data_IF_239864883953
#
_entry.id   IF_239864883953
#
_cell.length_a   1.000
_cell.length_b   1.000
_cell.length_c   1.000
_cell.angle_alpha   90.00
_cell.angle_beta   90.00
_cell.angle_gamma   90.00
#
_symmetry.space_group_name_H-M   'P 1'
#
loop_
_entity.id
_entity.type
_entity.pdbx_description
1 polymer ?
#
# COMPACT_ATOMS: atom_id res chain seq x y z
N UNK A 1 -6.50 22.45 37.72
CA UNK A 1 -7.20 21.15 37.27
C UNK A 1 -6.89 21.45 35.88
N UNK A 2 -6.06 21.49 35.00
CA UNK A 2 -6.13 21.19 33.34
C UNK A 2 -7.80 20.50 33.06
N UNK A 3 -8.55 20.72 32.49
CA UNK A 3 -9.97 20.22 31.81
C UNK A 3 -9.00 18.67 30.31
N UNK A 4 -8.43 18.04 30.36
CA UNK A 4 -7.98 17.06 29.64
C UNK A 4 -9.47 16.78 28.62
N UNK A 5 -8.82 17.63 27.29
CA UNK A 5 -10.38 17.31 26.44
C UNK A 5 -9.77 15.91 25.74
N UNK A 6 -10.98 15.28 25.56
CA UNK A 6 -10.54 13.55 25.09
C UNK A 6 -10.06 13.90 23.39
N UNK A 7 -9.23 13.08 22.96
CA UNK A 7 -9.05 13.11 21.87
C UNK A 7 -9.39 12.10 20.77
N UNK A 8 -10.23 13.32 19.85
CA UNK A 8 -11.48 13.39 19.39
C UNK A 8 -11.45 12.29 17.85
N UNK A 9 -10.12 12.02 17.44
CA UNK A 9 -9.47 11.76 16.13
C UNK A 9 -9.25 10.11 16.47
N UNK A 10 -9.82 8.84 15.81
CA UNK A 10 -8.99 8.09 16.31
C UNK A 10 -7.85 7.27 15.92
N UNK A 11 -6.63 6.91 16.68
CA UNK A 11 -5.37 6.42 16.44
C UNK A 11 -5.62 4.87 16.51
N UNK A 12 -5.16 4.15 15.50
CA UNK A 12 -4.89 3.06 15.39
C UNK A 12 -3.92 2.25 14.87
N UNK A 13 -4.04 0.74 13.90
CA UNK A 13 -2.65 0.24 13.13
C UNK A 13 -2.11 1.33 12.20
N UNK A 14 -3.22 2.25 11.61
CA UNK A 14 -2.54 2.93 10.11
C UNK A 14 -2.58 4.38 10.38
N UNK A 15 -2.37 4.85 11.82
CA UNK A 15 -1.96 5.78 12.47
C UNK A 15 -3.08 6.55 12.67
N UNK A 16 -3.08 8.33 12.17
CA UNK A 16 -4.20 9.05 12.18
C UNK A 16 -4.55 9.39 10.66
N UNK A 17 -6.16 9.42 9.92
CA UNK A 17 -5.89 9.60 8.94
C UNK A 17 -7.41 10.55 8.83
N UNK A 18 -7.82 11.71 8.39
CA UNK A 18 -9.30 12.22 8.27
C UNK A 18 -9.09 13.30 7.75
N UNK A 19 -10.31 13.85 7.31
CA UNK A 19 -10.03 15.43 6.51
C UNK A 19 -9.87 16.33 7.29
N UNK A 20 -8.95 17.18 6.39
CA UNK A 20 -8.23 18.55 7.14
C UNK A 20 -9.68 19.51 7.85
N UNK A 21 -9.13 19.84 8.99
CA UNK A 21 -10.23 20.69 9.76
C UNK A 21 -9.98 21.15 10.90
N UNK A 22 -10.93 21.99 11.51
CA UNK A 22 -10.53 22.85 13.17
C UNK A 22 -11.13 21.91 13.95
N UNK A 23 -11.78 20.60 13.65
CA UNK A 23 -12.49 20.09 14.35
C UNK A 23 -11.60 19.34 15.45
N UNK A 24 -12.04 18.42 16.20
CA UNK A 24 -11.20 17.64 17.45
C UNK A 24 -11.42 16.02 16.74
N UNK A 25 -12.26 15.62 15.45
CA UNK A 25 -12.22 14.48 15.08
C UNK A 25 -11.75 14.70 13.68
N UNK A 26 -11.22 15.79 13.36
CA UNK A 26 -9.78 15.94 11.90
C UNK A 26 -9.00 16.26 11.89
N UNK A 27 -7.97 16.38 11.40
CA UNK A 27 -6.50 15.95 11.07
C UNK A 27 -6.42 18.15 11.11
N UNK A 28 -5.44 18.19 12.23
CA UNK A 28 -4.91 19.45 11.97
C UNK A 28 -3.64 19.39 13.47
N UNK A 29 -2.92 20.62 13.47
CA UNK A 29 -1.99 20.71 14.37
C UNK A 29 -2.12 20.65 15.55
N UNK A 30 -2.93 20.75 16.23
CA UNK A 30 -3.70 20.26 17.21
C UNK A 30 -3.29 18.46 17.74
N UNK A 31 -4.13 18.06 16.71
CA UNK A 31 -3.83 16.71 17.27
C UNK A 31 -2.98 15.90 16.71
N UNK A 32 -1.90 16.77 15.66
CA UNK A 32 -0.71 15.96 15.31
C UNK A 32 0.08 16.08 16.66
N UNK A 33 0.23 17.10 17.01
CA UNK A 33 1.03 17.75 18.32
C UNK A 33 0.99 16.47 19.20
N UNK A 34 -0.41 16.12 19.50
CA UNK A 34 -0.97 15.65 20.73
C UNK A 34 -0.68 14.07 20.37
N UNK A 35 -0.80 13.61 19.37
CA UNK A 35 -0.29 12.34 18.63
C UNK A 35 1.27 12.21 18.29
N UNK A 36 1.97 13.17 18.29
CA UNK A 36 3.58 13.01 18.60
C UNK A 36 3.81 12.63 19.78
N UNK A 37 3.01 13.27 20.68
CA UNK A 37 3.83 13.65 22.08
C UNK A 37 3.12 12.53 22.83
N UNK A 38 2.16 11.51 22.58
CA UNK A 38 1.83 10.28 23.02
C UNK A 38 3.20 8.97 21.97
N UNK A 39 3.23 9.28 21.02
CA UNK A 39 4.36 8.51 20.42
C UNK A 39 5.77 8.77 21.09
N UNK A 40 6.23 10.16 21.26
CA UNK A 40 7.43 10.75 22.26
C UNK A 40 7.35 10.16 23.39
N UNK A 41 6.11 10.34 24.41
CA UNK A 41 6.77 9.42 26.01
C UNK A 41 6.60 7.86 25.32
N UNK A 42 6.02 7.10 24.23
CA UNK A 42 6.08 5.66 23.99
C UNK A 42 7.65 5.01 24.07
N UNK A 43 7.94 5.94 22.63
CA UNK A 43 9.99 5.90 22.77
C UNK A 43 10.66 5.96 23.59
N UNK A 44 10.07 7.07 24.75
CA UNK A 44 10.86 7.70 25.53
C UNK A 44 12.25 8.69 25.20
N UNK A 45 12.83 9.64 26.34
CA UNK A 45 13.54 10.85 25.87
C UNK A 45 14.71 10.49 25.73
N UNK A 46 15.80 10.61 24.27
CA UNK A 46 16.98 10.55 23.84
C UNK A 46 16.62 9.53 22.81
N UNK A 47 15.24 8.87 22.30
CA UNK A 47 15.09 8.23 21.41
C UNK A 47 15.26 8.91 19.33
N UNK A 48 15.60 8.44 18.70
CA UNK A 48 15.95 8.52 17.40
C UNK A 48 14.18 8.69 16.59
N UNK A 49 13.67 9.53 15.97
CA UNK A 49 12.60 9.59 15.16
C UNK A 49 12.61 9.88 14.35
N UNK A 50 12.73 9.38 13.25
CA UNK A 50 12.64 9.98 11.80
C UNK A 50 10.99 10.59 11.05
N UNK A 51 11.35 12.15 10.30
CA UNK A 51 9.85 12.47 10.29
C UNK A 51 9.93 12.73 8.61
N UNK A 52 9.44 12.64 8.04
CA UNK A 52 8.73 12.71 6.66
C UNK A 52 7.42 12.89 6.10
N UNK A 53 7.03 13.61 5.07
CA UNK A 53 5.78 14.17 4.84
C UNK A 53 5.75 14.11 3.22
N UNK A 54 4.69 14.03 2.61
CA UNK A 54 3.91 14.59 1.25
C UNK A 54 3.97 15.88 0.93
N UNK A 55 2.64 16.07 -0.04
CA UNK A 55 2.81 17.39 -0.41
C UNK A 55 1.47 17.91 -0.33
N UNK A 56 0.88 16.94 0.17
CA UNK A 56 -1.00 17.31 0.84
C UNK A 56 -1.14 18.89 1.24
N UNK A 57 -2.17 19.55 1.31
CA UNK A 57 -2.65 20.25 2.46
C UNK A 57 -2.57 19.73 3.64
N UNK A 58 -1.58 21.03 4.30
CA UNK A 58 -1.43 20.88 5.99
C UNK A 58 0.04 20.21 6.27
N UNK A 59 0.73 19.41 5.01
CA UNK A 59 1.55 18.36 5.13
C UNK A 59 2.60 19.24 6.32
N UNK A 60 3.22 20.26 5.81
CA UNK A 60 4.01 21.08 5.86
C UNK A 60 4.01 21.27 7.34
N UNK A 61 2.86 21.94 7.70
CA UNK A 61 2.52 22.38 9.26
C UNK A 61 2.81 21.48 10.44
N UNK A 62 1.90 20.27 9.62
CA UNK A 62 2.08 18.84 10.37
C UNK A 62 3.20 18.21 10.45
N UNK A 63 4.45 18.35 9.55
CA UNK A 63 5.99 17.97 10.13
C UNK A 63 6.35 18.71 10.62
N UNK A 64 6.44 20.02 10.56
CA UNK A 64 7.22 21.01 11.33
C UNK A 64 6.35 20.85 13.29
N UNK A 65 4.91 20.55 13.38
CA UNK A 65 4.37 20.19 14.72
C UNK A 65 5.63 19.10 14.80
N UNK A 66 5.33 18.16 14.25
CA UNK A 66 5.51 16.71 14.71
C UNK A 66 7.37 17.00 15.22
N UNK A 67 8.10 17.49 14.54
CA UNK A 67 9.44 17.91 15.12
C UNK A 67 9.72 18.90 15.69
N UNK A 68 8.89 19.75 16.25
CA UNK A 68 9.29 20.53 17.23
C UNK A 68 8.32 19.77 18.66
N UNK A 69 7.22 18.74 18.65
CA UNK A 69 7.27 18.29 19.65
C UNK A 69 8.08 16.96 20.11
N UNK A 70 8.79 16.58 19.50
CA UNK A 70 9.37 15.41 19.63
C UNK A 70 10.98 15.60 20.32
N UNK A 71 11.72 17.26 19.62
CA UNK A 71 12.31 17.87 20.16
C UNK A 71 12.05 18.08 21.52
N UNK A 72 10.91 19.13 21.85
CA UNK A 72 10.62 19.69 22.97
C UNK A 72 10.43 17.94 24.22
N UNK A 73 10.03 17.54 23.85
CA UNK A 73 9.91 15.77 24.13
C UNK A 73 11.40 15.22 25.24
N UNK A 74 12.73 16.00 24.46
CA UNK A 74 14.01 15.43 24.77
C UNK A 74 14.11 14.43 23.60
N UNK A 75 13.28 14.09 22.38
CA UNK A 75 13.76 13.12 21.65
C UNK A 75 14.39 13.63 20.43
N UNK A 76 15.21 12.97 19.81
CA UNK A 76 16.06 13.28 19.02
C UNK A 76 15.32 13.26 17.12
N UNK A 77 15.40 14.37 16.88
CA UNK A 77 13.85 14.01 15.74
C UNK A 77 14.66 14.55 14.58
N UNK A 78 14.74 13.61 13.56
CA UNK A 78 15.45 13.71 12.21
C UNK A 78 14.29 13.93 11.19
N UNK A 79 14.49 15.08 10.43
CA UNK A 79 14.05 15.52 9.71
C UNK A 79 14.54 15.20 8.43
N UNK A 80 13.80 14.40 7.79
CA UNK A 80 13.93 14.27 6.05
C UNK A 80 13.68 15.43 5.07
N UNK A 81 14.35 15.31 3.99
CA UNK A 81 13.56 16.46 2.89
C UNK A 81 12.45 16.41 2.57
N UNK A 82 11.33 17.16 3.02
CA UNK A 82 9.86 17.04 2.55
C UNK A 82 9.66 16.78 1.27
N UNK A 83 8.26 16.64 0.92
CA UNK A 83 8.30 16.20 -0.14
C UNK A 83 8.79 15.15 -0.55
N UNK A 84 9.21 14.01 -0.04
CA UNK A 84 9.70 12.43 -0.62
C UNK A 84 9.03 11.13 -0.05
N UNK A 85 8.75 10.07 -0.59
CA UNK A 85 7.72 9.18 -0.90
C UNK A 85 7.74 8.44 0.03
N UNK A 86 7.22 7.93 0.93
CA UNK A 86 6.83 6.62 1.81
C UNK A 86 7.85 5.97 2.33
N UNK A 87 8.28 5.25 1.33
CA UNK A 87 9.30 4.42 1.19
C UNK A 87 10.61 5.25 1.21
N UNK A 88 10.60 6.08 1.44
CA UNK A 88 12.24 6.78 1.56
C UNK A 88 12.00 6.78 3.43
N UNK A 89 10.83 7.45 4.04
CA UNK A 89 10.31 7.48 5.41
C UNK A 89 10.73 6.27 5.87
N UNK A 90 10.19 4.93 5.15
CA UNK A 90 10.50 3.81 5.92
C UNK A 90 12.03 3.26 5.82
N UNK A 91 12.88 3.49 4.51
CA UNK A 91 13.82 3.38 4.67
C UNK A 91 15.39 3.90 5.62
N UNK A 92 14.67 5.32 5.88
CA UNK A 92 15.14 6.01 6.58
C UNK A 92 15.59 5.36 8.14
N UNK A 93 14.12 4.61 8.16
CA UNK A 93 13.91 4.18 9.68
C UNK A 93 15.29 3.08 10.12
N UNK A 94 15.51 2.19 9.20
CA UNK A 94 16.40 0.95 8.84
C UNK A 94 17.87 1.85 9.18
N UNK A 95 17.35 2.58 7.59
CA UNK A 95 18.90 3.44 7.52
C UNK A 95 19.56 4.02 8.64
N UNK A 96 18.90 4.88 9.18
CA UNK A 96 19.42 5.59 10.15
C UNK A 96 19.83 4.83 11.77
N UNK A 97 19.05 3.55 11.87
CA UNK A 97 18.93 3.11 13.09
C UNK A 97 17.84 3.89 14.34
N UNK A 98 17.10 4.13 13.62
CA UNK A 98 15.70 5.21 14.41
C UNK A 98 15.15 4.33 15.33
N UNK A 99 14.29 4.60 16.19
CA UNK A 99 13.44 3.67 17.07
C UNK A 99 11.99 3.57 16.74
N UNK A 100 11.43 4.68 15.92
CA UNK A 100 10.54 5.14 15.31
C UNK A 100 10.29 6.02 14.40
N UNK A 101 9.44 6.30 13.10
CA UNK A 101 9.28 7.35 12.34
C UNK A 101 7.98 7.42 12.04
N UNK A 102 7.90 8.99 11.41
CA UNK A 102 6.49 9.28 11.19
C UNK A 102 6.65 10.24 9.58
N UNK A 103 5.13 9.57 8.88
CA UNK A 103 5.26 9.84 7.52
C UNK A 103 3.67 10.35 7.30
N UNK A 104 3.62 11.68 7.09
CA UNK A 104 2.63 12.69 6.98
C UNK A 104 2.15 11.96 5.83
N UNK A 105 0.90 12.01 5.32
CA UNK A 105 0.43 11.18 4.13
C UNK A 105 -1.03 11.05 4.70
N UNK A 106 -1.70 10.92 3.50
CA UNK A 106 -2.99 10.35 3.44
C UNK A 106 -3.16 9.11 2.06
N UNK A 107 -1.99 9.32 1.28
CA UNK A 107 -1.72 8.35 0.15
C UNK A 107 -2.30 8.88 -1.05
N UNK A 108 -3.61 7.21 -1.08
CA UNK A 108 -4.41 7.77 -2.43
C UNK A 108 -5.96 8.59 -2.17
N UNK A 109 -6.03 8.35 -0.65
CA UNK A 109 -7.40 9.42 -0.06
C UNK A 109 -7.70 10.20 -1.42
N UNK A 110 -9.05 11.14 -1.26
CA UNK A 110 -8.82 12.65 -1.85
C UNK A 110 -8.13 13.75 -0.89
N UNK A 111 -8.02 14.70 -1.71
CA UNK A 111 -7.34 16.03 -1.23
C UNK A 111 -7.64 16.61 -0.11
N UNK A 112 -8.84 16.36 0.33
CA UNK A 112 -9.37 16.87 2.05
C UNK A 112 -8.76 16.05 2.48
N UNK A 113 -8.12 14.70 2.68
CA UNK A 113 -7.57 14.25 3.65
C UNK A 113 -6.12 14.31 3.61
N UNK A 114 -5.70 14.42 5.04
CA UNK A 114 -4.14 14.28 5.57
C UNK A 114 -4.51 13.19 6.38
N UNK A 115 -2.62 12.51 6.76
CA UNK A 115 -2.82 11.50 7.85
C UNK A 115 -1.46 11.58 8.79
N UNK A 116 -0.94 10.59 9.18
CA UNK A 116 0.21 9.97 10.03
C UNK A 116 0.35 8.82 10.31
N UNK A 117 1.16 8.65 9.97
CA UNK A 117 2.10 6.97 9.77
C UNK A 117 2.83 6.84 10.86
N UNK A 118 2.77 5.78 11.11
CA UNK A 118 3.91 5.80 12.56
C UNK A 118 4.54 3.92 12.23
N UNK A 119 5.53 4.28 12.24
CA UNK A 119 6.89 2.89 11.92
C UNK A 119 7.45 2.90 13.31
N UNK A 120 7.80 1.63 13.71
CA UNK A 120 9.12 1.08 14.88
C UNK A 120 10.16 1.01 14.03
N UNK A 121 11.22 0.96 14.61
CA UNK A 121 12.59 0.21 14.55
C UNK A 121 12.89 -0.74 13.92
N UNK A 122 12.05 -1.67 13.37
CA UNK A 122 11.75 -2.35 12.28
C UNK A 122 11.61 -2.00 11.10
N UNK A 123 11.22 -0.55 10.51
CA UNK A 123 10.72 0.10 9.65
C UNK A 123 9.14 -0.81 9.28
N UNK A 124 8.46 -1.32 10.03
CA UNK A 124 7.18 -1.50 9.68
C UNK A 124 6.54 -1.13 10.69
N UNK A 125 4.92 -0.73 9.49
CA UNK A 125 3.78 -0.13 10.51
C UNK A 125 3.27 -0.89 11.63
N UNK A 126 2.79 0.05 12.59
CA UNK A 126 2.51 -0.98 13.92
C UNK A 126 1.47 -1.31 14.34
N UNK A 127 1.26 -2.48 14.86
CA UNK A 127 -0.11 -3.18 15.33
C UNK A 127 0.40 -3.63 16.70
N UNK A 128 -1.04 -4.65 17.46
CA UNK A 128 -1.37 -4.63 18.63
C UNK A 128 -0.33 -5.15 19.32
N UNK A 129 0.43 -4.93 20.57
CA UNK A 129 0.19 -3.74 21.50
C UNK A 129 0.44 -2.44 21.10
N UNK A 130 1.65 -1.90 20.46
CA UNK A 130 2.04 -0.86 19.58
C UNK A 130 1.12 0.09 19.61
N UNK A 131 0.12 0.25 19.04
CA UNK A 131 -1.19 0.64 18.64
C UNK A 131 -1.79 1.84 19.45
N UNK A 132 -2.35 0.19 20.67
CA UNK A 132 -3.05 0.83 21.53
C UNK A 132 -2.18 1.71 22.62
N UNK A 133 -1.18 1.11 22.62
CA UNK A 133 0.08 1.92 24.02
C UNK A 133 -0.09 3.28 23.76
N UNK A 134 1.15 3.50 22.03
CA UNK A 134 0.50 4.91 21.95
C UNK A 134 -0.71 5.35 21.77
N UNK A 135 -1.77 4.72 21.72
CA UNK A 135 -3.07 5.80 21.56
C UNK A 135 -3.38 6.03 23.65
N UNK A 136 -3.33 5.51 24.10
CA UNK A 136 -3.34 5.71 25.80
C UNK A 136 -2.30 6.41 26.30
N UNK A 137 -1.05 6.49 25.45
CA UNK A 137 -0.75 7.73 25.64
C UNK A 137 -0.77 9.08 24.91
N UNK A 138 -1.56 9.05 24.20
CA UNK A 138 -2.49 9.95 23.57
C UNK A 138 -2.73 10.60 24.24
N UNK A 139 -3.67 9.78 24.69
CA UNK A 139 -4.85 9.97 25.63
C UNK A 139 -4.07 11.03 26.93
N UNK A 140 -3.06 10.88 27.13
CA UNK A 140 -2.54 11.48 28.50
C UNK A 140 -2.04 12.33 27.98
N UNK A 141 -1.14 12.79 27.37
CA UNK A 141 -0.85 13.65 26.23
C UNK A 141 -1.27 15.42 26.93
N UNK A 142 -0.29 15.92 27.20
CA UNK A 142 -0.99 17.87 27.41
C UNK A 142 -1.48 18.19 26.03
N UNK A 143 -2.31 19.50 25.80
CA UNK A 143 -3.62 19.87 24.75
C UNK A 143 -2.28 20.44 23.95
N UNK A 144 -1.49 21.32 24.42
CA UNK A 144 -0.18 21.98 24.54
C UNK A 144 1.12 21.78 25.07
N UNK A 145 1.95 20.66 24.03
CA UNK A 145 3.01 19.72 24.34
C UNK A 145 4.29 21.03 24.45
N UNK A 146 5.69 20.39 25.12
CA UNK A 146 6.74 21.26 24.69
C UNK A 146 6.88 21.19 23.39
N UNK A 147 7.63 22.51 23.02
CA UNK A 147 7.86 22.80 21.05
C UNK A 147 9.41 23.51 21.38
N UNK A 148 10.31 22.69 21.19
CA UNK A 148 11.66 23.34 20.74
C UNK A 148 12.29 22.88 19.38
N UNK A 149 13.12 23.58 19.39
CA UNK A 149 13.95 23.28 17.65
C UNK A 149 15.71 22.60 18.34
N UNK A 150 15.90 22.37 19.17
CA UNK A 150 17.30 22.37 20.00
C UNK A 150 17.83 20.69 19.26
N UNK A 151 17.11 19.25 19.34
CA UNK A 151 17.58 18.46 19.01
C UNK A 151 16.34 17.83 17.63
N UNK A 152 16.42 18.41 16.75
CA UNK A 152 16.03 18.93 15.12
C UNK A 152 17.53 18.52 13.99
N UNK A 153 17.92 17.20 13.93
CA UNK A 153 18.76 17.35 12.46
C UNK A 153 18.48 17.08 11.53
N UNK A 154 18.90 17.78 10.27
CA UNK A 154 18.01 17.69 8.81
C UNK A 154 19.20 16.27 7.92
N UNK A 155 18.83 15.89 7.62
CA UNK A 155 19.42 14.58 6.91
C UNK A 155 18.13 14.05 5.30
N UNK A 156 19.36 14.20 5.28
CA UNK A 156 18.66 13.62 3.27
C UNK A 156 19.02 12.20 3.20
N UNK A 157 18.78 11.20 2.71
CA UNK A 157 18.72 9.72 2.56
C UNK A 157 18.28 9.06 1.11
N UNK A 158 17.73 10.12 -0.05
CA UNK A 158 17.21 10.20 -0.96
C UNK A 158 17.85 9.82 -1.95
N UNK A 159 19.01 9.76 -2.22
CA UNK A 159 20.34 9.13 -2.95
C UNK A 159 20.67 8.19 -2.52
N UNK A 160 20.95 7.81 -1.78
CA UNK A 160 21.01 6.18 -0.88
C UNK A 160 19.91 5.24 -1.01
N UNK A 161 18.73 5.62 -0.98
CA UNK A 161 17.13 5.00 -1.17
C UNK A 161 17.56 4.68 -2.88
N UNK A 162 17.60 5.56 -3.82
CA UNK A 162 17.54 5.68 -5.05
C UNK A 162 18.79 4.42 -5.43
N UNK A 163 19.96 5.09 -4.82
CA UNK A 163 20.65 3.57 -5.26
C UNK A 163 20.55 2.52 -4.41
N UNK A 164 19.90 2.33 -3.44
CA UNK A 164 19.47 0.76 -3.57
C UNK A 164 18.46 0.25 -4.16
N UNK A 165 17.29 1.40 -4.59
CA UNK A 165 16.45 0.86 -5.78
C UNK A 165 16.61 0.00 -6.70
N UNK A 166 17.60 1.16 -7.70
CA UNK A 166 17.92 1.55 -8.80
C UNK A 166 19.03 -0.35 -8.90
N UNK A 167 19.51 -0.74 -7.72
CA UNK A 167 20.38 -1.91 -7.96
C UNK A 167 19.66 -2.91 -7.94
N UNK A 168 18.53 -2.98 -7.75
CA UNK A 168 17.09 -4.23 -7.96
C UNK A 168 17.30 -4.70 -9.62
N UNK A 169 17.60 -3.21 -10.21
CA UNK A 169 17.40 -3.64 -11.63
C UNK A 169 18.47 -4.02 -12.64
N UNK A 170 17.92 -4.76 -13.74
CA UNK A 170 19.03 -5.41 -14.74
C UNK A 170 17.98 -4.11 -15.64
N UNK A 171 19.53 -3.95 -16.25
CA UNK A 171 19.42 -2.67 -17.65
C UNK A 171 19.08 -3.38 -18.57
N UNK A 172 18.17 -2.36 -19.57
CA UNK A 172 17.71 -2.95 -21.06
C UNK A 172 17.39 -2.07 -22.15
N UNK A 173 16.56 -2.71 -23.13
CA UNK A 173 16.38 -1.46 -23.80
C UNK A 173 14.61 -1.17 -23.57
N UNK A 174 14.56 -0.15 -23.20
CA UNK A 174 13.11 0.00 -22.91
C UNK A 174 12.27 1.30 -22.80
N UNK A 175 11.42 1.95 -23.73
CA UNK A 175 10.93 2.85 -23.56
C UNK A 175 9.86 2.85 -22.25
N UNK A 176 9.87 3.56 -21.35
CA UNK A 176 9.23 4.26 -20.43
C UNK A 176 8.38 5.25 -20.33
N UNK A 177 6.91 5.25 -20.05
CA UNK A 177 6.31 6.38 -19.44
C UNK A 177 5.83 6.38 -18.03
N UNK A 178 6.28 7.56 -17.38
CA UNK A 178 5.86 7.45 -15.89
C UNK A 178 4.88 8.78 -15.48
N UNK A 179 4.14 8.44 -14.82
CA UNK A 179 3.07 9.43 -13.83
C UNK A 179 3.31 9.29 -12.70
N UNK A 180 3.73 10.16 -11.59
CA UNK A 180 3.23 10.44 -10.20
C UNK A 180 1.89 10.92 -9.95
N UNK A 181 0.81 11.07 -10.80
CA UNK A 181 -0.45 11.68 -10.26
C UNK A 181 -0.22 12.71 -9.79
N UNK A 182 0.57 13.86 -9.81
CA UNK A 182 0.86 14.78 -8.83
C UNK A 182 1.31 14.50 -7.66
N UNK A 183 2.34 13.10 -7.37
CA UNK A 183 2.78 12.40 -6.20
C UNK A 183 4.20 13.48 -6.46
N UNK A 184 4.41 13.05 -4.88
CA UNK A 184 5.73 12.98 -4.35
C UNK A 184 6.77 12.09 -5.00
N UNK A 185 6.24 11.09 -5.64
CA UNK A 185 6.87 10.05 -6.04
C UNK A 185 8.12 10.35 -7.49
N UNK A 186 7.23 11.06 -8.26
CA UNK A 186 7.89 11.90 -9.47
C UNK A 186 9.49 11.55 -9.61
N UNK A 187 9.91 12.43 -9.19
CA UNK A 187 11.54 12.78 -9.45
C UNK A 187 12.08 11.48 -9.05
N UNK A 188 11.98 10.42 -7.66
CA UNK A 188 12.38 9.61 -7.24
C UNK A 188 12.41 8.31 -8.12
N UNK A 189 11.02 8.38 -8.43
CA UNK A 189 10.91 7.33 -9.59
C UNK A 189 11.87 7.40 -10.81
N UNK A 190 11.98 8.19 -11.35
CA UNK A 190 12.87 8.50 -12.69
C UNK A 190 14.16 8.51 -12.52
N UNK A 191 14.45 9.51 -10.85
CA UNK A 191 16.02 8.80 -10.92
C UNK A 191 16.43 7.64 -10.28
N UNK A 192 15.75 6.86 -10.44
CA UNK A 192 16.18 5.08 -9.64
C UNK A 192 15.83 4.57 -11.27
N UNK A 193 14.82 4.68 -12.47
CA UNK A 193 15.08 4.03 -13.26
C UNK A 193 16.08 4.22 -14.10
N UNK A 194 16.50 5.50 -14.05
CA UNK A 194 17.52 5.80 -14.94
C UNK A 194 18.68 5.43 -14.14
N UNK A 195 19.10 5.37 -12.82
CA UNK A 195 20.22 5.01 -12.35
C UNK A 195 20.19 3.73 -12.16
N UNK A 196 19.16 2.85 -12.93
CA UNK A 196 19.13 1.53 -13.19
C UNK A 196 19.34 1.20 -14.43
N UNK A 197 19.82 2.02 -15.11
CA UNK A 197 20.30 2.15 -17.05
C UNK A 197 19.05 1.94 -18.08
N UNK A 198 17.62 2.53 -17.63
CA UNK A 198 16.76 2.97 -18.26
C UNK A 198 16.99 4.45 -18.78
N UNK A 199 16.67 4.19 -19.90
CA UNK A 199 17.80 5.44 -20.73
C UNK A 199 16.48 6.23 -20.98
N UNK A 200 15.40 5.69 -21.72
CA UNK A 200 14.40 6.22 -22.52
C UNK A 200 13.05 6.07 -21.40
N UNK A 201 12.80 7.39 -20.82
CA UNK A 201 12.09 7.80 -19.71
C UNK A 201 11.40 9.03 -20.03
N UNK A 202 10.06 8.60 -20.38
CA UNK A 202 9.53 10.02 -20.64
C UNK A 202 8.36 10.13 -19.24
N UNK A 203 7.63 11.34 -18.85
CA UNK A 203 6.89 11.75 -17.95
C UNK A 203 5.96 12.62 -18.33
N UNK A 204 4.81 12.46 -17.54
CA UNK A 204 3.72 13.11 -18.21
C UNK A 204 3.36 14.51 -17.45
N UNK A 205 4.34 15.87 -18.20
CA UNK A 205 4.03 16.82 -17.62
C UNK A 205 3.51 17.15 -16.96
N UNK A 206 2.17 16.80 -17.18
CA UNK A 206 0.86 17.63 -16.52
C UNK A 206 0.46 17.03 -14.97
N UNK A 207 1.49 16.17 -15.11
CA UNK A 207 1.05 15.61 -13.44
C UNK A 207 2.35 15.27 -13.10
N UNK A 208 3.88 15.72 -13.26
CA UNK A 208 5.36 15.40 -12.77
C UNK A 208 4.91 16.26 -11.12
N UNK A 209 4.84 17.91 -11.32
CA UNK A 209 5.18 18.47 -10.42
C UNK A 209 3.76 17.88 -9.26
N UNK A 210 4.10 17.99 -7.82
CA UNK A 210 3.16 17.86 -6.73
C UNK A 210 2.34 18.67 -6.47
N UNK A 211 1.48 18.09 -6.61
CA UNK A 211 -0.21 19.33 -6.68
C UNK A 211 -1.16 18.24 -5.64
N UNK A 212 -1.45 19.04 -4.56
CA UNK A 212 -2.59 18.92 -3.11
C UNK A 212 -3.79 18.38 -4.01
N UNK A 213 -4.52 19.25 -4.78
CA UNK A 213 -5.72 19.11 -5.40
C UNK A 213 -5.79 18.10 -6.49
N UNK A 214 -4.68 17.21 -7.30
CA UNK A 214 -4.46 16.71 -7.97
C UNK A 214 -5.67 16.55 -9.16
N UNK A 215 -5.13 17.90 -10.03
CA UNK A 215 -5.99 18.62 -10.95
C UNK A 215 -6.38 17.78 -11.96
N UNK A 216 -6.09 17.03 -12.50
CA UNK A 216 -6.21 15.87 -13.71
C UNK A 216 -6.66 14.78 -12.94
N UNK A 217 -6.87 14.57 -11.98
CA UNK A 217 -7.47 13.11 -12.01
C UNK A 217 -8.69 13.22 -10.86
N UNK A 218 -9.86 12.42 -10.93
CA UNK A 218 -10.92 12.58 -9.98
C UNK A 218 -10.35 11.89 -8.51
N UNK A 219 -9.82 10.97 -8.71
CA UNK A 219 -9.30 10.24 -7.70
C UNK A 219 -8.11 10.01 -7.92
N UNK A 220 -6.75 10.42 -6.45
CA UNK A 220 -5.51 9.92 -6.86
C UNK A 220 -4.97 8.41 -7.20
N UNK A 221 -5.62 7.45 -7.16
CA UNK A 221 -5.56 5.91 -7.18
C UNK A 221 -5.16 5.72 -8.69
N UNK A 222 -4.18 5.00 -9.18
CA UNK A 222 -4.02 4.38 -10.06
C UNK A 222 -4.64 3.53 -10.50
N UNK A 223 -5.92 2.84 -9.98
CA UNK A 223 -6.44 1.74 -10.13
C UNK A 223 -7.96 2.59 -10.46
N UNK A 224 -8.28 3.56 -10.51
CA UNK A 224 -9.26 4.09 -10.81
C UNK A 224 -9.44 4.95 -12.20
N UNK A 225 -10.67 4.41 -12.82
CA UNK A 225 -11.16 4.08 -14.43
C UNK A 225 -10.78 5.90 -14.62
N UNK A 226 -9.58 6.33 -15.60
CA UNK A 226 -9.20 7.42 -16.53
C UNK A 226 -8.39 8.24 -15.84
N UNK A 227 -7.45 7.23 -14.47
CA UNK A 227 -6.40 7.63 -13.97
C UNK A 227 -5.13 7.71 -14.52
N UNK A 228 -5.10 6.77 -15.77
CA UNK A 228 -4.06 6.55 -16.77
C UNK A 228 -3.93 7.23 -18.32
N UNK A 229 -5.24 7.81 -18.33
CA UNK A 229 -5.43 8.25 -19.68
C UNK A 229 -4.43 8.77 -20.30
N UNK A 230 -3.72 10.39 -19.32
CA UNK A 230 -2.79 11.09 -20.18
C UNK A 230 -1.34 10.23 -20.02
N UNK A 231 -1.35 8.88 -19.38
CA UNK A 231 -0.18 8.41 -19.61
C UNK A 231 -0.25 7.15 -20.67
N UNK A 232 -1.64 6.39 -20.85
CA UNK A 232 -1.76 5.92 -22.38
C UNK A 232 -1.71 6.32 -23.28
N UNK A 233 -1.57 7.81 -23.45
CA UNK A 233 -2.10 8.58 -24.31
C UNK A 233 -0.31 9.04 -24.71
N UNK A 234 0.46 9.15 -24.01
CA UNK A 234 1.53 9.74 -24.20
C UNK A 234 2.25 8.50 -24.61
N UNK A 235 2.09 7.03 -23.86
CA UNK A 235 2.45 5.95 -24.19
C UNK A 235 2.45 5.50 -25.80
N UNK A 236 0.80 5.78 -26.18
CA UNK A 236 0.49 5.97 -27.37
C UNK A 236 1.74 6.12 -28.53
N UNK A 237 1.52 7.91 -28.32
CA UNK A 237 2.44 8.95 -29.33
C UNK A 237 3.79 8.61 -28.99
N UNK A 238 4.53 8.29 -28.19
CA UNK A 238 5.96 7.54 -27.75
C UNK A 238 6.22 6.09 -28.02
N UNK A 239 5.04 5.66 -28.65
CA UNK A 239 5.71 4.05 -28.72
C UNK A 239 6.16 3.35 -27.53
N UNK A 240 5.58 3.73 -26.28
CA UNK A 240 6.43 3.02 -24.87
C UNK A 240 6.18 1.39 -25.00
N UNK A 241 7.09 0.88 -24.67
CA UNK A 241 6.96 -0.63 -24.15
C UNK A 241 5.48 -0.61 -23.16
N UNK A 242 6.31 0.38 -22.19
CA UNK A 242 5.37 0.25 -20.98
C UNK A 242 5.03 1.01 -20.22
N UNK A 243 3.67 1.49 -19.32
CA UNK A 243 3.38 2.54 -18.54
C UNK A 243 3.64 2.64 -17.15
N UNK A 244 4.62 3.21 -16.09
CA UNK A 244 4.45 2.92 -14.78
C UNK A 244 3.89 3.93 -14.30
N UNK A 245 2.78 3.77 -13.33
CA UNK A 245 2.17 5.07 -12.74
C UNK A 245 1.77 4.91 -10.90
N UNK A 246 2.71 5.92 -10.29
CA UNK A 246 2.89 5.72 -8.38
C UNK A 246 1.39 6.32 -8.33
N UNK A 247 0.99 6.32 -7.10
CA UNK A 247 -0.17 6.99 -5.69
C UNK A 247 0.28 7.85 -5.63
N UNK A 248 0.29 9.07 -4.45
CA UNK A 248 0.55 10.05 -4.34
C UNK A 248 1.97 10.32 -3.50
N UNK A 249 1.84 9.19 -2.62
CA UNK A 249 2.98 8.47 -1.65
C UNK A 249 3.64 7.86 -2.42
N UNK A 250 3.78 7.43 -3.97
CA UNK A 250 4.60 6.38 -4.24
C UNK A 250 5.04 5.10 -3.13
N UNK A 251 4.08 4.71 -2.77
CA UNK A 251 3.58 3.57 -1.99
C UNK A 251 3.40 2.40 -2.84
N UNK A 252 2.73 2.77 -3.63
CA UNK A 252 1.70 1.38 -4.97
C UNK A 252 2.53 2.03 -6.06
N UNK A 253 2.50 1.42 -6.75
CA UNK A 253 2.54 1.30 -8.32
C UNK A 253 1.44 0.60 -9.25
N UNK A 254 1.41 0.95 -10.25
CA UNK A 254 -0.01 0.29 -11.58
C UNK A 254 1.38 0.50 -13.16
N UNK A 255 0.84 -0.67 -13.16
CA UNK A 255 1.42 -1.45 -14.76
C UNK A 255 0.65 -0.69 -15.51
N UNK A 256 0.88 -0.64 -17.00
CA UNK A 256 0.17 -0.40 -18.33
C UNK A 256 1.39 -1.14 -19.02
N UNK A 257 0.67 -2.08 -19.98
CA UNK A 257 1.37 -2.51 -20.93
C UNK A 257 0.89 -3.37 -22.26
N UNK A 258 1.32 -3.07 -23.39
CA UNK A 258 0.24 -3.12 -24.53
C UNK A 258 -1.36 -2.51 -24.54
N UNK A 259 -1.34 -1.63 -23.52
CA UNK A 259 -2.46 -0.62 -23.60
C UNK A 259 -3.43 -0.84 -22.65
N UNK A 260 -3.20 -2.06 -22.01
CA UNK A 260 -3.56 -3.06 -20.63
C UNK A 260 -3.08 -2.61 -19.50
N UNK A 261 -4.03 -2.14 -18.57
CA UNK A 261 -3.36 -1.75 -17.16
C UNK A 261 -3.73 -3.26 -16.70
N UNK A 262 -2.69 -3.53 -15.76
CA UNK A 262 -2.38 -4.84 -15.28
C UNK A 262 -3.06 -4.82 -13.65
N UNK A 263 -3.87 -5.64 -13.13
CA UNK A 263 -3.85 -5.75 -11.65
C UNK A 263 -2.79 -5.89 -10.80
N UNK A 264 -3.22 -5.85 -9.53
CA UNK A 264 -2.13 -6.03 -8.67
C UNK A 264 -2.08 -7.10 -8.25
N UNK A 265 -2.71 -8.14 -8.25
CA UNK A 265 -2.43 -9.96 -8.26
C UNK A 265 -1.73 -10.23 -9.89
N UNK A 266 -1.80 -9.67 -10.94
CA UNK A 266 -0.86 -9.90 -12.08
C UNK A 266 0.42 -9.45 -12.14
N UNK A 267 0.14 -8.09 -11.63
CA UNK A 267 1.78 -7.38 -11.39
C UNK A 267 2.78 -8.42 -10.35
N UNK A 268 1.63 -8.50 -8.97
CA UNK A 268 2.37 -9.40 -7.76
C UNK A 268 2.78 -10.69 -8.28
N UNK A 269 1.90 -11.00 -9.22
CA UNK A 269 2.24 -12.89 -9.89
C UNK A 269 3.51 -12.75 -11.15
N UNK A 270 4.37 -11.42 -11.51
CA UNK A 270 4.78 -11.35 -12.25
C UNK A 270 6.19 -10.96 -11.41
N UNK A 271 6.06 -9.97 -10.31
CA UNK A 271 7.38 -9.97 -10.04
C UNK A 271 7.67 -10.78 -9.10
N UNK A 272 6.65 -11.87 -8.34
CA UNK A 272 7.01 -12.99 -7.46
C UNK A 272 8.24 -13.96 -8.17
N UNK A 273 7.11 -14.35 -9.54
CA UNK A 273 8.32 -14.97 -10.09
C UNK A 273 8.94 -14.94 -10.74
N UNK A 274 9.49 -13.30 -11.43
CA UNK A 274 10.87 -12.80 -11.62
C UNK A 274 11.76 -12.84 -10.98
N UNK A 275 11.45 -12.13 -9.89
CA UNK A 275 12.25 -12.45 -8.48
C UNK A 275 12.70 -13.89 -8.09
N UNK A 276 11.86 -14.75 -7.87
CA UNK A 276 11.82 -16.17 -7.62
C UNK A 276 12.72 -16.81 -8.73
N UNK A 277 12.73 -16.69 -10.05
CA UNK A 277 13.58 -17.36 -11.25
C UNK A 277 14.96 -16.44 -11.27
N UNK A 278 15.16 -15.38 -10.92
CA UNK A 278 16.54 -14.85 -10.38
C UNK A 278 17.07 -15.26 -9.57
N UNK A 279 16.73 -15.99 -8.67
CA UNK A 279 17.10 -16.90 -7.53
C UNK A 279 16.98 -15.98 -5.77
N UNK A 280 15.82 -15.35 -6.00
CA UNK A 280 15.32 -14.63 -4.53
C UNK A 280 15.42 -15.83 -3.44
N UNK A 281 15.86 -14.98 -2.41
CA UNK A 281 16.59 -15.63 -1.27
C UNK A 281 15.09 -15.71 -0.30
N UNK A 282 15.13 -16.15 0.88
CA UNK A 282 14.07 -15.90 1.85
C UNK A 282 12.36 -16.89 1.30
N UNK A 283 11.36 -15.91 1.56
CA UNK A 283 10.12 -16.25 1.36
C UNK A 283 8.95 -15.25 0.98
N UNK A 284 8.27 -15.78 -0.05
CA UNK A 284 6.77 -14.84 -0.16
C UNK A 284 5.87 -14.81 0.13
N UNK A 285 4.99 -13.32 0.23
CA UNK A 285 3.77 -13.59 1.13
C UNK A 285 2.94 -12.44 -0.04
N UNK A 286 2.10 -12.81 0.69
CA UNK A 286 0.46 -11.49 -0.06
C UNK A 286 -0.33 -11.90 1.13
N UNK A 287 -1.09 -10.94 0.90
CA UNK A 287 -2.40 -10.70 1.55
C UNK A 287 -3.44 -11.67 1.60
N UNK A 288 -4.34 -12.18 2.61
CA UNK A 288 -5.39 -13.71 2.10
C UNK A 288 -6.55 -13.11 1.23
N UNK A 289 -6.63 -11.36 0.73
CA UNK A 289 -7.57 -11.41 -0.20
C UNK A 289 -7.02 -11.10 -1.21
N UNK A 290 -4.95 -11.21 -1.50
CA UNK A 290 -4.90 -11.18 -2.95
C UNK A 290 -4.32 -12.46 -3.52
N UNK A 291 -4.50 -12.73 -4.88
CA UNK A 291 -4.40 -13.91 -5.57
C UNK A 291 -3.55 -14.86 -5.19
N UNK A 292 -4.37 -16.48 -5.19
CA UNK A 292 -3.57 -17.90 -4.90
C UNK A 292 -1.98 -17.97 -5.30
N UNK A 293 -1.90 -17.55 -6.32
CA UNK A 293 -1.07 -18.21 -7.24
C UNK A 293 0.30 -17.59 -7.10
N UNK A 294 1.02 -16.95 -6.15
CA UNK A 294 2.09 -17.15 -5.44
C UNK A 294 2.85 -18.13 -5.05
N UNK A 295 1.56 -18.58 -4.04
CA UNK A 295 1.94 -19.91 -3.37
C UNK A 295 2.56 -21.21 -4.24
N UNK A 296 2.40 -21.05 -5.40
CA UNK A 296 2.39 -22.29 -6.10
C UNK A 296 4.16 -21.76 -6.98
N UNK A 297 3.96 -20.26 -7.15
CA UNK A 297 5.49 -19.96 -7.39
C UNK A 297 6.55 -20.16 -6.62
N UNK A 298 6.16 -19.81 -5.18
CA UNK A 298 6.87 -20.27 -4.14
C UNK A 298 7.65 -21.77 -4.26
N UNK A 299 6.32 -22.85 -4.40
CA UNK A 299 6.49 -24.55 -4.68
C UNK A 299 7.66 -24.57 -5.33
N UNK A 300 7.51 -24.05 -6.64
CA UNK A 300 8.15 -24.56 -7.80
C UNK A 300 9.31 -23.95 -7.83
N UNK A 301 9.59 -23.07 -7.00
CA UNK A 301 10.97 -22.60 -6.49
C UNK A 301 11.70 -22.87 -5.44
N UNK A 302 11.26 -23.55 -4.48
CA UNK A 302 11.66 -24.42 -3.27
C UNK A 302 11.61 -23.50 -2.21
N UNK A 303 11.01 -22.02 -2.49
CA UNK A 303 10.58 -21.10 -1.29
C UNK A 303 8.98 -21.67 -0.47
N UNK A 304 9.21 -21.05 0.69
CA UNK A 304 8.30 -20.66 1.32
C UNK A 304 7.17 -19.53 1.13
N UNK A 305 6.07 -19.72 1.28
CA UNK A 305 4.97 -19.03 0.98
C UNK A 305 4.28 -18.56 2.67
N UNK A 306 3.29 -17.49 2.49
CA UNK A 306 2.86 -17.01 3.61
C UNK A 306 1.85 -16.38 3.31
N UNK A 307 0.19 -16.87 3.46
CA UNK A 307 -0.58 -15.63 3.53
C UNK A 307 -1.11 -15.30 4.83
N UNK A 308 -0.92 -13.81 4.77
CA UNK A 308 -1.32 -13.28 5.69
C UNK A 308 -2.63 -12.29 5.79
N UNK A 309 -2.75 -11.26 7.19
CA UNK A 309 -3.83 -10.62 7.35
C UNK A 309 -3.62 -9.33 6.43
N UNK A 310 -5.01 -8.90 5.81
CA UNK A 310 -4.57 -7.45 5.04
C UNK A 310 -4.71 -6.59 5.85
N UNK A 311 -3.23 -5.52 5.19
CA UNK A 311 -2.79 -4.16 5.16
C UNK A 311 -0.71 -5.05 5.23
N UNK A 312 -0.50 -4.53 4.49
CA UNK A 312 1.25 -4.73 4.48
C UNK A 312 1.60 -4.89 5.60
N UNK A 313 1.82 -4.31 6.56
CA UNK A 313 2.25 -4.82 8.27
C UNK A 313 2.51 -6.23 8.71
N UNK A 314 1.22 -7.07 7.94
CA UNK A 314 1.48 -8.24 8.36
C UNK A 314 2.57 -8.60 7.22
N UNK A 315 2.63 -8.70 6.49
CA UNK A 315 3.04 -9.12 5.07
C UNK A 315 4.51 -8.83 5.37
N UNK A 316 4.83 -7.70 5.66
CA UNK A 316 6.16 -7.61 6.43
C UNK A 316 7.00 -8.30 7.33
N UNK A 317 6.17 -8.88 7.75
CA UNK A 317 6.38 -9.84 9.30
C UNK A 317 6.25 -11.24 9.17
N UNK A 318 6.06 -11.40 7.55
CA UNK A 318 6.26 -12.65 7.09
C UNK A 318 7.94 -13.32 7.51
N UNK A 319 8.01 -14.56 8.27
CA UNK A 319 9.31 -15.11 8.20
C UNK A 319 10.18 -15.01 7.57
N UNK A 320 11.57 -14.60 7.05
CA UNK A 320 12.54 -14.67 5.79
C UNK A 320 12.14 -13.78 4.76
N UNK A 321 11.16 -12.47 4.55
CA UNK A 321 10.59 -12.33 3.66
C UNK A 321 11.19 -11.79 2.82
N UNK A 322 11.12 -12.17 1.49
CA UNK A 322 12.05 -12.27 -0.05
C UNK A 322 11.04 -11.44 -1.00
N UNK A 323 10.01 -11.27 -1.29
CA UNK A 323 8.96 -10.59 -1.99
C UNK A 323 7.77 -10.95 -1.01
N UNK A 324 6.92 -9.37 -0.88
CA UNK A 324 5.29 -9.27 -0.94
C UNK A 324 4.86 -8.65 -1.34
N UNK A 325 3.74 -8.64 -1.66
CA UNK A 325 2.98 -7.76 -2.13
C UNK A 325 1.50 -8.27 -1.64
N UNK A 326 0.65 -7.00 -1.93
CA UNK A 326 -1.11 -7.10 -1.87
C UNK A 326 -1.26 -6.71 -3.31
N UNK A 327 -2.23 -6.72 -3.76
CA UNK A 327 -3.61 -7.04 -4.51
C UNK A 327 -4.08 -5.46 -5.06
N UNK A 328 -3.92 -4.60 -3.77
CA UNK A 328 -4.37 -2.93 -3.96
C UNK A 328 -2.66 -2.32 -4.49
N UNK A 329 -1.90 -2.97 -5.67
CA UNK A 329 -0.91 -2.58 -5.96
C UNK A 329 -0.09 -1.87 -5.34
N UNK A 330 0.41 -2.80 -4.31
CA UNK A 330 1.37 -2.91 -3.06
C UNK A 330 2.68 -3.56 -3.16
N UNK A 331 3.71 -3.30 -3.38
CA UNK A 331 4.96 -3.94 -3.54
C UNK A 331 6.01 -3.94 -2.81
N UNK A 332 6.28 -4.76 -2.10
CA UNK A 332 7.92 -4.57 -1.89
C UNK A 332 8.46 -5.74 -2.47
N UNK A 333 10.21 -5.01 -3.09
CA UNK A 333 10.92 -6.18 -3.43
C UNK A 333 11.97 -5.83 -2.92
N UNK A 334 12.62 -5.35 -2.05
CA UNK A 334 13.79 -5.21 -1.00
C UNK A 334 13.14 -4.79 0.01
N UNK A 335 12.81 -5.95 1.29
CA UNK A 335 12.32 -5.72 2.32
C UNK A 335 13.43 -5.81 3.16
N UNK A 336 15.15 -5.89 2.79
CA UNK A 336 16.13 -5.92 3.21
C UNK A 336 16.31 -4.06 3.31
N UNK A 337 16.07 -3.13 2.40
CA UNK A 337 15.52 -1.91 2.90
C UNK A 337 14.87 -1.24 3.26
N UNK A 338 13.72 -1.55 2.46
CA UNK A 338 11.83 -0.96 2.88
C UNK A 338 11.30 -2.18 3.45
N UNK A 339 10.97 -2.07 4.76
CA UNK A 339 9.65 -3.01 4.90
C UNK A 339 9.01 -2.72 4.95
N UNK A 340 8.41 -2.35 4.13
CA UNK A 340 6.79 -1.45 3.54
C UNK A 340 6.25 -1.40 2.16
N UNK A 341 5.37 -0.97 1.44
CA UNK A 341 5.57 -0.66 0.53
C UNK A 341 6.37 -0.21 -0.39
N UNK A 342 7.04 -0.36 -1.77
CA UNK A 342 7.90 0.34 -2.31
C UNK A 342 7.94 0.18 -3.80
N UNK A 343 6.76 1.51 -4.35
CA UNK A 343 6.46 1.17 -5.48
C UNK A 343 7.66 2.03 -6.60
N UNK A 344 8.45 2.58 -5.84
CA UNK A 344 10.10 2.62 -6.87
C UNK A 344 10.77 1.65 -7.43
N UNK A 345 10.99 0.80 -5.83
CA UNK A 345 11.76 -0.54 -6.32
C UNK A 345 10.94 -1.41 -6.82
N UNK A 346 9.62 -1.69 -6.78
CA UNK A 346 8.75 -2.22 -7.33
C UNK A 346 8.91 -2.13 -9.09
N UNK A 347 8.92 -0.69 -9.11
CA UNK A 347 9.38 -0.19 -10.75
C UNK A 347 10.46 -0.14 -11.64
N UNK A 348 11.45 -0.78 -11.10
CA UNK A 348 12.85 -1.06 -11.35
C UNK A 348 12.47 -2.27 -12.03
N UNK A 349 12.02 -3.32 -10.80
CA UNK A 349 11.99 -4.90 -10.86
C UNK A 349 11.74 -4.99 -11.94
N UNK A 350 10.09 -4.21 -12.58
CA UNK A 350 8.91 -4.93 -13.65
C UNK A 350 9.90 -4.24 -15.00
N UNK A 351 10.80 -3.07 -14.76
CA UNK A 351 11.19 -2.78 -15.96
C UNK A 351 12.41 -3.29 -16.43
N UNK A 352 13.37 -4.20 -15.50
CA UNK A 352 13.59 -5.24 -15.62
C UNK A 352 13.09 -6.20 -16.14
N UNK A 353 12.63 -6.97 -15.79
CA UNK A 353 10.80 -7.87 -16.61
C UNK A 353 11.08 -7.55 -17.68
N UNK A 354 10.15 -6.46 -17.88
CA UNK A 354 9.71 -5.94 -19.41
C UNK A 354 10.95 -6.07 -20.42
N UNK A 355 11.84 -5.59 -20.20
CA UNK A 355 13.06 -5.45 -21.07
C UNK A 355 13.96 -6.70 -21.18
N UNK A 356 13.53 -7.44 -20.35
CA UNK A 356 13.94 -8.83 -20.65
C UNK A 356 13.49 -9.74 -21.74
N UNK A 357 11.74 -9.53 -21.28
CA UNK A 357 10.72 -10.10 -22.36
C UNK A 357 11.31 -9.38 -23.84
N UNK A 358 11.14 -8.06 -23.98
CA UNK A 358 11.23 -7.36 -25.51
C UNK A 358 12.58 -8.18 -25.81
N UNK A 359 13.50 -8.15 -25.30
CA UNK A 359 14.86 -8.54 -25.71
C UNK A 359 14.65 -9.93 -26.24
N UNK A 360 13.49 -11.01 -26.16
CA UNK A 360 13.02 -12.26 -26.63
C UNK A 360 12.12 -12.15 -27.40
N UNK A 361 11.87 -10.55 -27.77
CA UNK A 361 10.61 -11.00 -28.46
C UNK A 361 9.25 -10.92 -27.79
N UNK A 362 8.87 -11.56 -26.79
CA UNK A 362 7.96 -11.85 -25.69
C UNK A 362 7.32 -9.94 -25.53
N UNK A 363 5.30 -10.22 -25.67
CA UNK A 363 5.04 -9.50 -24.83
C UNK A 363 4.88 -9.70 -23.22
N UNK A 364 4.58 -8.58 -22.72
CA UNK A 364 4.03 -8.87 -21.04
C UNK A 364 2.64 -9.37 -21.08
N UNK A 365 1.70 -9.09 -22.03
CA UNK A 365 0.68 -10.09 -21.52
C UNK A 365 0.56 -11.18 -22.03
N UNK A 366 1.22 -11.65 -23.30
CA UNK A 366 1.96 -12.67 -23.46
C UNK A 366 2.54 -13.86 -22.39
N UNK A 367 3.30 -13.23 -21.81
CA UNK A 367 4.11 -13.87 -20.72
C UNK A 367 2.97 -13.81 -19.58
N UNK A 368 2.24 -12.99 -19.28
CA UNK A 368 1.10 -13.26 -18.18
C UNK A 368 0.53 -14.39 -18.16
N UNK A 369 0.32 -14.32 -19.74
CA UNK A 369 -0.77 -15.92 -19.65
C UNK A 369 -0.16 -16.97 -19.63
N UNK A 370 0.98 -16.93 -20.19
CA UNK A 370 1.92 -18.16 -20.21
C UNK A 370 2.14 -18.63 -18.13
N UNK A 371 2.38 -17.70 -17.53
CA UNK A 371 2.58 -17.38 -16.01
C UNK A 371 1.42 -17.75 -15.46
N UNK A 372 0.27 -17.73 -15.85
CA UNK A 372 -1.16 -18.07 -15.41
C UNK A 372 -1.19 -19.20 -15.79
N UNK A 373 -1.36 -19.88 -16.94
CA UNK A 373 -0.96 -21.35 -17.14
C UNK A 373 0.11 -22.21 -16.65
N UNK A 374 1.14 -21.76 -16.00
CA UNK A 374 1.79 -22.61 -15.51
C UNK A 374 1.33 -22.34 -13.65
N UNK A 375 1.19 -21.30 -13.01
CA UNK A 375 1.21 -21.22 -11.87
C UNK A 375 -0.31 -20.96 -11.29
N UNK A 376 -1.36 -20.91 -12.22
CA UNK A 376 -3.14 -20.52 -12.12
C UNK A 376 -3.87 -20.01 -12.61
N UNK A 377 -4.71 -19.87 -13.41
CA UNK A 377 -5.16 -18.75 -14.56
C UNK A 377 -6.18 -18.61 -13.65
N UNK A 378 -6.21 -17.86 -12.33
CA UNK A 378 -6.77 -17.44 -11.63
C UNK A 378 -7.01 -15.91 -12.24
N UNK A 379 -8.61 -15.34 -12.67
CA UNK A 379 -9.19 -13.92 -12.46
C UNK A 379 -9.67 -13.47 -11.07
N UNK A 380 -9.33 -12.50 -11.00
CA UNK A 380 -9.27 -11.92 -9.39
C UNK A 380 -10.63 -10.07 -10.06
N UNK A 381 -11.51 -10.30 -8.96
CA UNK A 381 -12.16 -8.70 -9.22
C UNK A 381 -12.73 -8.66 -7.77
N UNK A 382 -12.64 -7.31 -8.14
CA UNK A 382 -13.13 -6.62 -6.30
C UNK A 382 -14.83 -6.24 -6.70
N UNK A 383 -15.47 -6.93 -5.84
CA UNK A 383 -16.89 -6.31 -5.56
C UNK A 383 -16.91 -5.30 -3.92
N UNK A 384 -17.52 -3.77 -4.27
CA UNK A 384 -17.71 -2.98 -3.28
C UNK A 384 -18.84 -2.37 -3.14
N UNK A 385 -19.44 -2.76 -1.69
CA UNK A 385 -20.76 -2.17 -1.90
C UNK A 385 -20.90 -0.85 -0.30
N UNK A 386 -20.71 0.56 -1.27
CA UNK A 386 -20.21 1.37 -0.06
C UNK A 386 -22.28 1.50 0.11
N UNK A 387 -21.74 1.72 1.48
CA UNK A 387 -23.04 2.41 2.29
C UNK A 387 -23.23 3.64 3.27
N UNK A 388 -24.49 4.45 3.02
CA UNK A 388 -24.59 5.32 4.17
C UNK A 388 -24.58 4.97 5.44
N UNK A 389 -25.83 3.70 5.46
CA UNK A 389 -25.64 3.32 6.98
C UNK A 389 -24.83 1.92 7.40
N UNK A 390 -24.23 2.52 8.17
CA UNK A 390 -23.08 0.95 8.48
C UNK A 390 -23.77 -0.20 8.94
N UNK A 391 -25.09 -0.04 9.57
CA UNK A 391 -25.56 -1.06 9.86
C UNK A 391 -26.04 -2.62 8.77
N UNK A 392 -26.11 -2.20 7.75
CA UNK A 392 -26.52 -2.73 6.17
C UNK A 392 -25.02 -3.73 6.57
N UNK A 393 -23.75 -3.38 6.46
CA UNK A 393 -22.78 -3.81 6.40
C UNK A 393 -22.40 -5.25 7.91
N UNK A 394 -23.13 -4.88 9.04
CA UNK A 394 -23.00 -5.99 10.20
C UNK A 394 -24.33 -6.58 9.94
N UNK A 395 -25.50 -6.53 9.06
CA UNK A 395 -26.18 -7.37 9.10
C UNK A 395 -25.85 -8.13 7.62
N UNK A 396 -25.04 -7.71 6.83
CA UNK A 396 -24.59 -8.93 6.07
C UNK A 396 -23.48 -9.18 5.83
N UNK A 397 -22.57 -8.99 7.01
CA UNK A 397 -21.56 -10.34 7.51
C UNK A 397 -22.64 -11.56 8.88
N UNK A 398 -23.29 -10.95 9.76
CA UNK A 398 -24.53 -11.58 9.96
C UNK A 398 -24.87 -12.76 9.68
N UNK A 399 -25.67 -12.31 8.37
CA UNK A 399 -25.85 -13.06 7.35
C UNK A 399 -25.71 -13.87 6.67
N UNK A 400 -24.23 -14.18 6.42
CA UNK A 400 -22.74 -14.71 5.60
C UNK A 400 -23.00 -15.97 6.29
N UNK A 401 -22.79 -15.55 8.09
CA UNK A 401 -22.44 -16.70 8.88
C UNK A 401 -23.36 -17.27 9.30
N UNK A 402 -24.51 -16.86 9.16
CA UNK A 402 -26.06 -17.68 9.81
C UNK A 402 -26.44 -18.64 8.80
N UNK A 403 -26.54 -18.12 7.40
CA UNK A 403 -27.10 -18.89 6.15
C UNK A 403 -25.67 -18.51 4.91
N UNK A 404 -24.93 -19.24 5.28
CA UNK A 404 -23.68 -18.94 4.61
C UNK A 404 -24.61 -19.94 2.70
N UNK A 405 -23.77 -19.61 2.15
CA UNK A 405 -24.36 -19.91 0.49
C UNK A 405 -23.61 -21.23 0.44
N UNK A 406 -24.81 -22.25 0.11
CA UNK A 406 -24.68 -23.46 -0.65
C UNK A 406 -23.80 -23.80 -1.87
N UNK A 407 -23.97 -22.56 -2.12
CA UNK A 407 -23.30 -22.79 -4.18
C UNK A 407 -23.15 -21.22 -4.43
N UNK A 408 -22.06 -20.93 -5.39
CA UNK A 408 -21.79 -19.83 -6.15
C UNK A 408 -21.21 -20.20 -7.39
N UNK A 409 -21.94 -19.23 -8.45
CA UNK A 409 -21.69 -19.09 -9.66
C UNK A 409 -21.92 -20.64 -9.94
N UNK A 410 -23.17 -21.60 -9.58
CA UNK A 410 -23.55 -22.79 -10.11
C UNK A 410 -22.14 -23.42 -9.13
N UNK A 411 -21.11 -24.01 -8.47
CA UNK A 411 -20.34 -24.45 -8.04
C UNK A 411 -20.63 -24.74 -6.60
N UNK A 412 -20.73 -25.77 -5.53
CA UNK A 412 -20.82 -26.06 -4.03
C UNK A 412 -19.90 -25.30 -3.55
N UNK A 413 -20.50 -25.15 -2.68
CA UNK A 413 -19.40 -24.22 -1.37
C UNK A 413 -18.79 -25.42 -0.37
N UNK A 414 -17.44 -25.90 -0.63
CA UNK A 414 -17.03 -26.79 0.19
C UNK A 414 -16.25 -26.74 1.34
N UNK A 415 -16.18 -25.39 1.17
CA UNK A 415 -15.24 -24.88 2.53
C UNK A 415 -15.51 -23.26 3.12
N UNK A 416 -16.16 -23.31 4.17
CA UNK A 416 -16.30 -22.03 4.94
C UNK A 416 -15.65 -21.57 5.77
N UNK A 417 -14.43 -20.57 6.00
CA UNK A 417 -14.08 -19.86 6.89
C UNK A 417 -14.16 -18.85 7.75
N UNK A 418 -14.39 -18.71 8.79
CA UNK A 418 -14.79 -17.21 9.69
C UNK A 418 -13.46 -16.63 10.11
N UNK A 419 -13.16 -16.05 9.53
CA UNK A 419 -11.35 -15.39 10.32
C UNK A 419 -11.77 -14.50 11.80
N UNK A 420 -12.98 -14.40 12.03
CA UNK A 420 -12.82 -14.31 13.88
C UNK A 420 -12.43 -15.53 14.54
N UNK A 421 -11.80 -16.60 13.77
CA UNK A 421 -11.24 -17.65 14.50
C UNK A 421 -9.80 -17.56 13.85
N UNK A 422 -9.48 -16.77 12.89
CA UNK A 422 -7.93 -16.19 12.86
C UNK A 422 -7.06 -16.06 14.04
N UNK A 423 -6.21 -16.15 14.04
CA UNK A 423 -4.55 -15.08 14.64
C UNK A 423 -3.78 -14.95 14.26
N UNK A 424 -4.39 -13.39 14.05
CA UNK A 424 -5.07 -12.34 15.13
C UNK A 424 -6.11 -12.68 14.36
N UNK A 425 -7.23 -12.30 15.31
CA UNK A 425 -8.76 -12.54 14.77
C UNK A 425 -9.15 -10.72 13.92
N UNK A 426 -9.65 -11.61 12.84
CA UNK A 426 -10.18 -10.61 11.95
C UNK A 426 -11.66 -10.77 11.65
N UNK A 427 -12.35 -9.40 11.19
CA UNK A 427 -13.57 -9.28 10.81
C UNK A 427 -13.47 -9.43 9.70
N UNK A 428 -14.08 -11.13 9.03
CA UNK A 428 -14.14 -11.64 7.46
C UNK A 428 -14.44 -12.98 7.33
N UNK A 429 -15.30 -13.52 6.32
CA UNK A 429 -15.45 -14.73 6.02
C UNK A 429 -15.03 -15.51 4.66
N UNK A 430 -14.81 -16.28 4.69
CA UNK A 430 -14.30 -17.11 3.43
C UNK A 430 -14.98 -18.27 3.06
N UNK A 431 -15.07 -18.06 1.18
CA UNK A 431 -15.67 -19.20 0.72
C UNK A 431 -14.62 -20.10 -0.11
N UNK A 432 -15.22 -21.13 -0.41
CA UNK A 432 -14.13 -22.13 -1.08
C UNK A 432 -14.86 -22.96 -1.93
N UNK A 433 -15.04 -23.16 -3.36
CA UNK A 433 -16.03 -23.69 -4.37
C UNK A 433 -15.02 -24.68 -4.38
N UNK A 434 -16.70 -26.22 -5.24
CA UNK A 434 -15.68 -27.27 -5.99
C UNK A 434 -15.12 -26.97 -6.99
N UNK A 435 -15.40 -25.73 -7.58
CA UNK A 435 -14.47 -25.14 -8.83
C UNK A 435 -13.27 -24.64 -8.75
N UNK A 436 -12.96 -24.62 -7.65
CA UNK A 436 -11.94 -23.78 -6.94
C UNK A 436 -11.51 -21.80 -6.64
N UNK A 437 -13.38 -21.89 -6.87
CA UNK A 437 -13.27 -20.17 -6.64
C UNK A 437 -12.72 -20.16 -5.42
N UNK A 438 -12.67 -18.62 -4.47
CA UNK A 438 -12.51 -18.07 -3.69
C UNK A 438 -13.24 -16.83 -3.54
N UNK A 439 -14.42 -16.46 -2.28
CA UNK A 439 -14.55 -15.33 -2.30
C UNK A 439 -14.96 -15.09 -0.40
N UNK A 440 -13.96 -14.00 -0.60
CA UNK A 440 -13.49 -13.06 0.95
C UNK A 440 -14.72 -11.73 1.27
N UNK A 441 -15.30 -12.35 1.87
CA UNK A 441 -15.79 -10.72 2.47
C UNK A 441 -15.80 -10.21 3.68
N UNK A 442 -15.37 -8.81 3.66
CA UNK A 442 -14.72 -8.20 5.05
C UNK A 442 -15.35 -6.77 5.14
N UNK A 443 -15.82 -6.09 5.92
CA UNK A 443 -15.64 -4.57 6.44
C UNK A 443 -14.48 -3.35 5.82
N UNK A 444 -14.53 -2.88 5.52
CA UNK A 444 -13.62 -2.27 5.19
C UNK A 444 -12.91 -1.10 6.66
N UNK A 445 -12.04 -1.14 7.49
CA UNK A 445 -11.57 -0.28 8.67
C UNK A 445 -11.75 1.20 8.41
N UNK A 446 -11.48 1.75 7.46
CA UNK A 446 -11.30 2.89 7.14
C UNK A 446 -12.45 3.91 6.31
N UNK A 447 -13.34 3.30 5.79
CA UNK A 447 -14.64 3.44 4.99
C UNK A 447 -15.91 2.65 5.01
N UNK A 448 -17.18 3.29 4.51
CA UNK A 448 -18.23 2.64 5.05
C UNK A 448 -18.61 2.24 4.02
N UNK A 449 -18.01 0.61 3.85
CA UNK A 449 -18.72 -0.30 2.96
C UNK A 449 -17.59 -1.60 3.41
N UNK A 450 -18.78 -2.57 2.60
CA UNK A 450 -18.23 -3.91 2.53
C UNK A 450 -17.45 -4.26 1.05
N UNK A 451 -16.47 -4.78 1.33
CA UNK A 451 -15.41 -5.25 0.19
C UNK A 451 -15.39 -6.81 -0.17
N UNK A 452 -15.74 -6.93 -1.19
CA UNK A 452 -15.57 -8.38 -1.25
C UNK A 452 -14.82 -9.01 -2.66
N UNK A 453 -13.93 -9.47 -2.42
CA UNK A 453 -12.79 -10.48 -3.16
C UNK A 453 -12.91 -11.53 -3.99
N UNK A 454 -13.24 -11.59 -5.20
CA UNK A 454 -13.97 -12.76 -6.36
C UNK A 454 -12.31 -13.20 -6.72
N UNK A 455 -12.39 -14.70 -6.84
CA UNK A 455 -11.01 -15.17 -7.35
C UNK A 455 -11.85 -16.28 -7.80
N UNK A 456 -11.74 -16.58 -9.22
CA UNK A 456 -12.02 -18.03 -10.07
C UNK A 456 -10.88 -18.56 -10.89
N UNK A 457 -10.88 -20.03 -11.14
CA UNK A 457 -10.21 -20.71 -11.42
C UNK A 457 -10.30 -20.68 -13.17
N UNK A 458 -9.91 -19.96 -14.07
CA UNK A 458 -10.10 -19.92 -15.29
C UNK A 458 -11.34 -18.88 -15.95
N UNK A 459 -12.53 -19.45 -16.29
CA UNK A 459 -13.27 -18.79 -17.18
C UNK A 459 -13.90 -17.18 -16.39
N UNK A 460 -13.41 -16.36 -16.89
CA UNK A 460 -13.81 -14.75 -16.70
C UNK A 460 -15.20 -14.55 -16.91
N UNK A 461 -16.01 -15.28 -17.53
CA UNK A 461 -17.73 -15.33 -17.78
C UNK A 461 -18.51 -15.80 -16.29
N UNK A 462 -17.20 -17.03 -15.91
CA UNK A 462 -18.11 -17.13 -14.25
C UNK A 462 -17.80 -16.28 -13.64
N UNK A 463 -17.26 -14.64 -13.37
CA UNK A 463 -16.80 -13.98 -12.73
C UNK A 463 -18.31 -13.04 -12.44
N UNK A 464 -18.65 -12.96 -13.44
CA UNK A 464 -19.95 -12.15 -13.62
C UNK A 464 -21.05 -12.79 -12.99
N UNK A 465 -21.47 -14.00 -12.95
CA UNK A 465 -22.07 -15.03 -12.00
C UNK A 465 -21.61 -14.57 -10.22
N UNK A 466 -20.39 -14.99 -10.04
CA UNK A 466 -20.39 -15.25 -8.94
C UNK A 466 -20.82 -13.41 -8.23
N UNK A 467 -20.45 -12.64 -8.79
CA UNK A 467 -20.48 -11.32 -8.43
C UNK A 467 -22.34 -11.14 -8.09
N UNK A 468 -22.70 -11.82 -8.59
CA UNK A 468 -24.28 -11.40 -8.71
C UNK A 468 -24.78 -12.30 -7.47
N UNK A 469 -24.46 -13.42 -7.42
CA UNK A 469 -24.54 -14.74 -6.17
C UNK A 469 -23.82 -13.94 -4.58
N UNK A 470 -22.86 -13.73 -5.21
CA UNK A 470 -22.07 -12.54 -3.58
C UNK A 470 -23.17 -11.63 -3.33
N UNK A 471 -23.45 -10.64 -3.94
CA UNK A 471 -24.83 -9.59 -3.71
C UNK A 471 -25.63 -10.42 -3.16
N UNK A 472 -26.38 -11.23 -3.90
CA UNK A 472 -27.37 -11.92 -3.20
C UNK A 472 -27.34 -11.92 -1.48
N UNK A 473 -25.84 -13.26 -1.80
CA UNK A 473 -25.73 -13.78 -0.53
C UNK A 473 -26.02 -12.16 0.84
N UNK A 474 -24.59 -11.81 0.12
CA UNK A 474 -24.68 -10.40 1.42
C UNK A 474 -25.81 -9.47 1.62
N UNK A 475 -27.11 -10.11 0.98
CA UNK A 475 -28.21 -8.87 0.73
C UNK A 475 -28.34 -7.23 0.53
N UNK A 476 -26.88 -7.27 -0.46
CA UNK A 476 -26.72 -6.12 -1.21
C UNK A 476 -27.01 -5.95 -2.45
N UNK A 477 -27.78 -6.25 -3.08
CA UNK A 477 -28.60 -6.04 -4.31
C UNK A 477 -28.75 -4.72 -4.59
N UNK A 478 -28.56 -4.41 -5.40
CA UNK A 478 -28.73 -2.92 -6.49
C UNK A 478 -30.13 -2.56 -7.21
#
# INVERSE_FOLDING_TARGET
MASHKPFGLHFGTAGLRGVVGEGTDQMNVTNVKRATAGLAAYVGAGARVVVGCDARHGSAEFYDAALQVLSGAGVHAIALTPQRPTPVTAFAVKHLGADAGIMITASHNPPEYNGYKVYLGDGIQIVPPADADIAAAIEEAPEDPPLSDDLIEHVDVTDEFVSAAAAMGVPGDLKIVVTPMHGVGGETLVAALKRAGFGDVRVVDKQMEPDPDFPTVRFPNPEEPGALDLALELAEEAGADIVIAADPDADRMAVAAEGVQLSGDETGLLLGNYLASKGLQGSLANSLVSGRALGRVAEKYGLKHYETLTGFKWIARAPELGFGYEEAIGFCCDPSHVSDKDGISAAVVFASLAAELKAQGVGVLEHLARVREEFGGYTTAPLTFRVSDTSLISAAMERLRAEPPVSLAGAQVVQTVDLNDHEPPTDGIMFFTDADDRVVCRPSGTEPKLKCYLEVAGDAARLETLKKDVAHATGMEK
#
